data_IF_070081740171
#
_entry.id   IF_070081740171
#
_cell.length_a   1.000
_cell.length_b   1.000
_cell.length_c   1.000
_cell.angle_alpha   90.00
_cell.angle_beta   90.00
_cell.angle_gamma   90.00
#
_symmetry.space_group_name_H-M   'P 1'
#
loop_
_entity.id
_entity.type
_entity.pdbx_description
1 polymer ?
#
# COMPACT_ATOMS: atom_id res chain seq x y z
N UNK A 1 64.59 -47.86 -9.29
CA UNK A 1 63.52 -47.77 -10.07
C UNK A 1 63.07 -46.46 -10.93
N UNK A 2 63.21 -45.60 -11.92
CA UNK A 2 62.72 -43.67 -11.76
C UNK A 2 61.91 -44.43 -12.89
N UNK A 3 60.64 -43.74 -12.78
CA UNK A 3 59.21 -43.88 -14.08
C UNK A 3 59.20 -42.29 -13.84
N UNK A 4 59.51 -41.79 -14.93
CA UNK A 4 59.13 -40.06 -15.19
C UNK A 4 58.28 -40.63 -16.07
N UNK A 5 56.72 -39.53 -15.35
CA UNK A 5 56.08 -39.04 -16.10
C UNK A 5 55.82 -37.70 -16.39
N UNK A 6 56.26 -37.40 -18.05
CA UNK A 6 56.10 -35.94 -18.41
C UNK A 6 54.79 -36.02 -19.42
N UNK A 7 53.98 -35.29 -18.37
CA UNK A 7 52.77 -34.94 -18.73
C UNK A 7 52.84 -33.67 -19.68
N UNK A 8 52.57 -33.63 -21.19
CA UNK A 8 52.89 -32.67 -22.24
C UNK A 8 51.55 -31.59 -22.16
N UNK A 9 51.78 -30.50 -21.82
CA UNK A 9 50.62 -29.46 -22.27
C UNK A 9 50.74 -29.04 -23.60
N UNK A 10 49.26 -29.03 -23.77
CA UNK A 10 48.66 -28.50 -24.88
C UNK A 10 47.47 -27.12 -24.45
N UNK A 11 47.73 -25.81 -25.54
CA UNK A 11 47.02 -25.29 -24.77
C UNK A 11 46.11 -25.92 -26.05
N UNK A 12 44.97 -25.48 -25.50
CA UNK A 12 43.32 -25.62 -26.34
C UNK A 12 43.06 -24.30 -26.47
N UNK A 13 43.19 -22.94 -27.04
CA UNK A 13 42.37 -21.88 -27.25
C UNK A 13 40.52 -21.80 -27.30
N UNK A 14 39.80 -21.91 -26.52
CA UNK A 14 38.42 -21.80 -26.68
C UNK A 14 37.98 -20.19 -26.76
N UNK A 15 37.71 -19.60 -27.22
CA UNK A 15 36.90 -18.28 -27.41
C UNK A 15 35.31 -18.77 -27.60
N UNK A 16 34.49 -18.89 -26.80
CA UNK A 16 33.20 -18.81 -26.45
C UNK A 16 32.52 -17.77 -25.91
N UNK A 17 32.08 -16.68 -26.55
CA UNK A 17 31.47 -15.69 -26.21
C UNK A 17 30.64 -15.42 -24.66
N UNK A 18 30.93 -14.22 -24.14
CA UNK A 18 30.18 -13.95 -22.84
C UNK A 18 28.91 -13.85 -22.72
N UNK A 19 28.19 -14.94 -22.25
CA UNK A 19 27.02 -14.92 -21.92
C UNK A 19 26.66 -14.34 -20.57
N UNK A 20 26.31 -13.30 -21.08
CA UNK A 20 25.50 -11.65 -19.99
C UNK A 20 24.46 -12.32 -19.01
N UNK A 21 24.50 -12.51 -18.05
CA UNK A 21 23.98 -12.73 -16.53
C UNK A 21 22.83 -12.58 -17.32
N UNK A 22 21.47 -13.50 -16.92
CA UNK A 22 20.30 -13.10 -16.65
C UNK A 22 20.05 -12.21 -15.61
N UNK A 23 19.97 -10.27 -16.41
CA UNK A 23 19.00 -9.18 -15.66
C UNK A 23 17.71 -10.08 -15.45
N UNK A 24 17.38 -10.34 -14.19
CA UNK A 24 15.97 -10.12 -13.57
C UNK A 24 15.08 -9.47 -14.91
N UNK A 25 13.80 -10.50 -15.56
CA UNK A 25 13.02 -9.95 -16.24
C UNK A 25 11.86 -9.88 -15.04
N UNK A 26 12.10 -8.87 -13.87
CA UNK A 26 11.38 -8.34 -13.41
C UNK A 26 10.32 -7.72 -14.45
N UNK A 27 9.09 -8.48 -14.89
CA UNK A 27 8.06 -7.47 -15.64
C UNK A 27 7.89 -6.14 -15.24
N UNK A 28 8.28 -5.56 -16.81
CA UNK A 28 7.62 -4.09 -16.66
C UNK A 28 6.64 -3.69 -15.50
N UNK A 29 6.57 -3.23 -14.67
CA UNK A 29 6.07 -2.87 -13.15
C UNK A 29 5.16 -1.50 -14.30
N UNK A 30 4.18 -2.48 -14.56
CA UNK A 30 3.38 -1.34 -15.63
C UNK A 30 2.72 -0.39 -14.87
N UNK A 31 3.90 0.98 -14.29
CA UNK A 31 2.76 2.15 -13.76
C UNK A 31 1.79 2.46 -14.16
N UNK A 32 0.72 2.25 -13.61
CA UNK A 32 -0.50 2.46 -13.73
C UNK A 32 -0.79 3.94 -14.47
N UNK A 33 -1.65 4.30 -15.51
CA UNK A 33 -1.65 5.68 -15.63
C UNK A 33 -2.05 6.69 -14.67
N UNK A 34 -1.36 7.25 -15.08
CA UNK A 34 -2.08 9.12 -14.04
C UNK A 34 -3.16 8.99 -14.05
N UNK A 35 -4.04 8.42 -14.61
CA UNK A 35 -5.71 7.87 -14.57
C UNK A 35 -6.05 6.96 -13.96
N UNK A 36 -5.11 6.42 -13.45
CA UNK A 36 -5.45 4.96 -12.47
C UNK A 36 -4.39 4.62 -11.49
N UNK A 37 -3.77 5.96 -10.97
CA UNK A 37 -3.11 5.70 -9.97
C UNK A 37 -3.98 6.41 -8.65
N UNK A 38 -3.45 5.30 -7.74
CA UNK A 38 -4.08 5.17 -6.25
C UNK A 38 -5.85 5.20 -6.06
N UNK A 39 -5.83 4.23 -5.68
CA UNK A 39 -7.06 4.44 -4.63
C UNK A 39 -7.46 5.47 -4.15
N UNK A 40 -7.84 6.52 -4.76
CA UNK A 40 -8.38 7.59 -4.11
C UNK A 40 -9.83 6.87 -3.65
N UNK A 41 -9.74 7.15 -2.61
CA UNK A 41 -11.43 6.79 -1.56
C UNK A 41 -11.73 7.99 -2.20
N UNK A 42 -12.80 7.88 -3.15
CA UNK A 42 -13.04 9.43 -3.29
C UNK A 42 -13.90 9.93 -2.26
N UNK A 43 -13.19 10.98 -1.85
CA UNK A 43 -13.74 11.51 -0.09
C UNK A 43 -14.38 12.78 -0.73
N UNK A 44 -15.84 12.29 -1.09
CA UNK A 44 -16.74 13.79 -1.04
C UNK A 44 -16.75 13.65 0.47
N UNK A 45 -16.49 15.07 0.87
CA UNK A 45 -16.69 15.01 2.35
C UNK A 45 -18.12 15.17 2.41
N UNK A 46 -18.72 14.83 3.35
CA UNK A 46 -20.29 14.93 4.30
C UNK A 46 -20.73 16.11 4.13
N UNK A 47 -22.04 16.48 3.41
CA UNK A 47 -22.52 17.40 3.61
C UNK A 47 -22.82 17.78 5.08
N UNK A 48 -22.96 17.26 6.15
CA UNK A 48 -23.13 17.25 7.54
C UNK A 48 -22.40 16.25 8.29
N UNK A 49 -21.64 16.99 9.43
CA UNK A 49 -20.92 15.64 10.03
C UNK A 49 -19.37 16.37 10.07
N UNK A 50 -18.74 15.90 11.14
CA UNK A 50 -17.84 16.29 11.37
C UNK A 50 -16.26 15.90 10.79
N UNK A 51 -16.07 16.53 9.70
CA UNK A 51 -14.70 16.61 9.10
C UNK A 51 -13.89 15.97 9.67
N UNK A 52 -13.14 15.39 8.77
CA UNK A 52 -11.13 14.69 9.51
C UNK A 52 -10.63 16.57 9.59
N UNK A 53 -11.10 17.04 10.45
CA UNK A 53 -10.10 18.36 10.75
C UNK A 53 -8.50 18.72 10.97
N UNK A 54 -7.82 18.99 9.72
CA UNK A 54 -6.12 19.37 9.89
C UNK A 54 -6.23 19.82 11.06
N UNK A 55 -5.15 19.75 12.08
CA UNK A 55 -4.98 20.05 12.87
C UNK A 55 -3.95 21.59 12.10
N UNK A 56 -3.78 22.25 12.85
CA UNK A 56 -2.33 23.45 12.44
C UNK A 56 -0.91 22.35 12.95
N UNK A 57 0.09 22.30 12.09
CA UNK A 57 0.94 22.30 12.24
C UNK A 57 2.11 22.52 13.68
N UNK A 58 3.33 22.12 13.62
CA UNK A 58 4.26 22.86 14.75
C UNK A 58 4.74 23.68 13.68
N UNK A 59 4.79 24.24 12.59
CA UNK A 59 5.02 25.64 11.97
C UNK A 59 4.25 26.41 12.03
N UNK A 60 2.94 26.33 12.73
CA UNK A 60 1.32 27.46 12.53
C UNK A 60 1.16 27.26 10.82
N UNK A 61 1.45 26.33 10.22
CA UNK A 61 0.93 26.55 8.54
C UNK A 61 -0.93 25.20 9.20
N UNK A 62 -2.14 26.32 8.20
CA UNK A 62 -3.12 25.36 7.85
C UNK A 62 -3.21 24.31 7.33
N UNK A 63 -3.36 23.03 7.65
CA UNK A 63 -3.61 21.76 6.36
C UNK A 63 -4.89 22.21 6.06
N UNK A 64 -4.60 21.10 4.53
CA UNK A 64 -5.97 20.53 4.00
C UNK A 64 -5.99 19.29 4.09
N UNK A 65 -6.95 18.64 4.23
CA UNK A 65 -7.36 17.07 4.75
C UNK A 65 -7.35 16.56 2.91
N UNK A 66 -6.20 15.79 2.64
CA UNK A 66 -6.39 15.16 1.19
C UNK A 66 -6.50 13.43 0.87
N UNK A 67 -6.56 13.07 2.25
CA UNK A 67 -7.39 11.51 2.69
C UNK A 67 -7.78 11.05 3.34
N UNK A 68 -8.40 10.15 4.02
CA UNK A 68 -9.76 9.59 4.22
C UNK A 68 -9.19 8.30 4.34
N UNK A 69 -8.83 7.24 5.12
CA UNK A 69 -9.07 5.66 4.89
C UNK A 69 -10.23 4.86 5.85
N UNK A 70 -11.14 4.83 5.60
CA UNK A 70 -11.56 3.34 6.50
C UNK A 70 -11.56 2.48 5.34
N UNK A 71 -10.50 1.46 6.12
CA UNK A 71 -10.72 0.23 6.20
C UNK A 71 -9.29 -0.57 5.87
N UNK A 72 -9.36 -1.59 4.92
CA UNK A 72 -8.52 -2.33 4.57
C UNK A 72 -8.65 -3.05 2.99
N UNK A 73 -7.80 -3.22 2.92
CA UNK A 73 -7.40 -3.60 1.35
C UNK A 73 -6.92 -4.86 1.10
N UNK A 74 -7.04 -6.26 -0.04
CA UNK A 74 -6.84 -7.61 -0.09
C UNK A 74 -6.16 -7.48 -1.70
N UNK A 75 -5.35 -8.28 -1.84
CA UNK A 75 -5.12 -8.54 -3.32
C UNK A 75 -5.02 -9.84 -3.68
N UNK A 76 -5.90 -10.32 -4.79
CA UNK A 76 -6.24 -11.08 -5.36
C UNK A 76 -5.67 -11.41 -6.64
N UNK A 77 -5.56 -12.80 -7.40
CA UNK A 77 -5.24 -12.66 -8.65
C UNK A 77 -6.73 -11.95 -9.77
N UNK A 78 -7.06 -12.20 -9.30
CA UNK A 78 -8.79 -11.43 -10.26
C UNK A 78 -8.62 -9.99 -9.82
N UNK A 79 -7.85 -9.55 -8.95
CA UNK A 79 -7.88 -7.86 -8.72
C UNK A 79 -7.75 -7.74 -7.26
N UNK A 80 -7.98 -6.37 -6.65
CA UNK A 80 -8.14 -5.58 -5.05
C UNK A 80 -9.21 -5.19 -5.24
N UNK A 81 -9.75 -6.02 -3.58
CA UNK A 81 -10.88 -5.58 -2.66
C UNK A 81 -10.89 -5.25 -1.59
N UNK A 82 -11.87 -4.18 -1.82
CA UNK A 82 -11.51 -2.82 -0.25
C UNK A 82 -12.40 -3.33 0.53
N UNK A 83 -12.74 -3.11 1.83
CA UNK A 83 -13.98 -3.11 2.52
C UNK A 83 -13.47 -1.89 3.91
N UNK A 84 -14.63 -1.44 4.23
CA UNK A 84 -14.60 -0.74 5.48
C UNK A 84 -14.23 -1.67 6.96
N UNK A 85 -13.56 -1.28 7.36
CA UNK A 85 -13.51 -1.98 8.95
C UNK A 85 -14.54 -1.91 9.82
N UNK A 86 -15.28 -0.25 9.55
CA UNK A 86 -16.82 -0.13 10.56
C UNK A 86 -17.58 -1.35 10.64
N UNK A 87 -17.77 -1.45 9.20
CA UNK A 87 -19.10 -2.28 8.78
C UNK A 87 -19.07 -3.87 7.86
N UNK A 88 -17.73 -3.89 7.45
CA UNK A 88 -17.85 -4.36 6.62
C UNK A 88 -17.93 -4.36 4.90
N UNK A 89 -18.37 -3.31 4.73
CA UNK A 89 -19.29 -2.73 3.11
C UNK A 89 -18.18 -2.29 2.40
N UNK A 90 -18.17 -3.17 0.90
CA UNK A 90 -17.47 -3.28 -0.09
C UNK A 90 -17.32 -2.03 -0.82
N UNK A 91 -15.82 -1.24 -0.32
CA UNK A 91 -15.87 0.08 -0.75
C UNK A 91 -15.63 0.39 -2.61
N UNK A 92 -14.88 -0.31 -2.60
CA UNK A 92 -14.35 -0.40 -5.05
C UNK A 92 -15.57 -1.57 -5.44
N UNK A 93 -16.88 -1.33 -5.57
CA UNK A 93 -18.09 -1.74 -5.99
C UNK A 93 -18.16 -2.05 -7.32
N UNK A 94 -17.25 -1.49 -8.19
CA UNK A 94 -17.22 -1.92 -9.50
C UNK A 94 -15.87 -3.38 -9.75
N UNK A 95 -15.04 -3.64 -8.76
CA UNK A 95 -14.86 -5.12 -8.64
C UNK A 95 -15.63 -6.17 -7.97
N UNK A 96 -15.95 -6.94 -9.38
CA UNK A 96 -16.52 -7.99 -9.50
C UNK A 96 -16.70 -9.00 -8.64
N UNK A 97 -15.33 -9.80 -8.43
CA UNK A 97 -14.91 -10.91 -7.94
C UNK A 97 -15.10 -10.37 -6.17
N UNK A 98 -14.99 -9.51 -5.75
CA UNK A 98 -15.16 -9.27 -4.08
C UNK A 98 -16.28 -9.64 -3.70
N UNK A 99 -16.64 -10.17 -2.10
CA UNK A 99 -17.89 -10.28 -1.59
C UNK A 99 -18.12 -9.29 -1.34
N UNK A 100 -19.86 -8.62 -1.64
CA UNK A 100 -20.01 -7.25 -1.05
C UNK A 100 -20.21 -6.59 0.73
N UNK A 101 -20.27 -7.82 1.08
CA UNK A 101 -19.82 -7.05 2.65
C UNK A 101 -18.19 -8.53 3.20
N UNK A 102 -17.52 -7.77 3.89
CA UNK A 102 -16.51 -8.75 4.70
C UNK A 102 -16.25 -7.94 6.16
N UNK A 103 -16.47 -8.20 7.13
CA UNK A 103 -16.44 -7.71 8.61
C UNK A 103 -14.98 -7.15 9.14
N UNK A 104 -14.61 -6.39 9.21
CA UNK A 104 -12.97 -6.23 10.18
C UNK A 104 -13.21 -7.31 11.31
N UNK A 105 -12.91 -8.64 12.12
CA UNK A 105 -12.93 -8.72 13.45
C UNK A 105 -12.28 -8.42 14.14
N UNK A 106 -11.35 -7.60 14.28
CA UNK A 106 -10.43 -7.02 14.95
C UNK A 106 -9.43 -6.47 14.91
N UNK A 107 -7.93 -6.42 15.61
CA UNK A 107 -7.31 -5.44 15.27
C UNK A 107 -6.43 -6.01 14.25
N UNK A 108 -6.42 -7.43 13.59
CA UNK A 108 -6.20 -7.06 12.50
C UNK A 108 -7.28 -7.84 11.16
N UNK A 109 -6.99 -6.89 10.09
CA UNK A 109 -8.26 -8.12 9.41
C UNK A 109 -7.32 -8.95 8.51
N UNK A 110 -8.80 -10.18 7.97
CA UNK A 110 -8.06 -11.41 7.54
C UNK A 110 -8.97 -10.87 5.94
N UNK A 111 -7.77 -11.62 5.17
CA UNK A 111 -8.91 -11.67 3.85
C UNK A 111 -9.72 -12.58 3.93
N UNK A 112 -11.18 -12.25 2.83
CA UNK A 112 -12.07 -12.91 2.68
C UNK A 112 -11.44 -13.67 1.60
N UNK A 113 -12.35 -15.01 1.45
CA UNK A 113 -11.92 -15.65 0.36
C UNK A 113 -12.56 -14.81 -1.24
N UNK A 114 -12.46 -14.76 -2.29
CA UNK A 114 -13.15 -13.83 -3.46
C UNK A 114 -14.54 -14.80 -3.78
N UNK A 115 -15.14 -14.20 -4.71
CA UNK A 115 -16.08 -14.89 -5.54
C UNK A 115 -15.64 -16.00 -6.25
N UNK A 116 -14.30 -15.63 -6.56
CA UNK A 116 -13.63 -16.32 -7.47
C UNK A 116 -13.26 -17.60 -6.88
N UNK A 117 -13.38 -18.05 -5.45
CA UNK A 117 -12.32 -18.70 -4.52
C UNK A 117 -10.93 -18.87 -4.67
N UNK A 118 -10.28 -17.64 -4.86
CA UNK A 118 -9.19 -17.28 -4.55
C UNK A 118 -8.76 -16.55 -2.84
N UNK A 119 -7.94 -16.95 -2.71
CA UNK A 119 -6.84 -16.62 -1.51
C UNK A 119 -6.16 -15.11 -1.76
N UNK A 120 -6.77 -14.33 -0.68
CA UNK A 120 -6.09 -13.06 -1.02
C UNK A 120 -5.33 -12.78 -0.02
N UNK A 121 -4.48 -11.45 -0.20
CA UNK A 121 -2.96 -11.77 0.66
C UNK A 121 -3.51 -9.50 1.09
N UNK A 122 -3.39 -9.80 2.58
CA UNK A 122 -3.53 -8.33 3.09
C UNK A 122 -2.40 -7.38 2.32
N UNK A 123 -3.05 -6.29 2.06
CA UNK A 123 -1.77 -5.24 1.48
C UNK A 123 -1.94 -3.80 2.02
N UNK A 124 -3.09 -3.47 2.83
CA UNK A 124 -3.31 -2.60 3.34
C UNK A 124 -4.39 -2.66 4.52
N UNK A 125 -3.98 -1.87 5.78
CA UNK A 125 -4.84 -1.94 7.35
C UNK A 125 -4.25 -0.91 7.64
N UNK A 126 -5.49 0.40 7.24
CA UNK A 126 -5.22 1.66 7.37
C UNK A 126 -6.33 2.32 7.86
N UNK A 127 -6.79 2.56 9.35
CA UNK A 127 -8.31 3.28 9.29
C UNK A 127 -7.49 4.87 10.03
N UNK A 128 -7.41 5.96 9.37
CA UNK A 128 -7.30 6.99 9.99
C UNK A 128 -7.15 8.44 8.02
N UNK A 129 -6.92 9.30 8.75
CA UNK A 129 -6.89 10.79 7.67
C UNK A 129 -5.54 11.05 7.58
N UNK A 130 -5.49 11.80 6.30
CA UNK A 130 -4.20 12.30 6.11
C UNK A 130 -4.15 13.86 5.54
N UNK A 131 -3.44 14.53 6.01
CA UNK A 131 -3.74 16.26 6.09
C UNK A 131 -2.00 16.58 5.35
N UNK A 132 -2.14 17.62 4.17
CA UNK A 132 -1.47 18.11 3.88
C UNK A 132 -0.54 19.45 4.26
N UNK A 133 0.16 19.90 4.35
CA UNK A 133 1.04 21.39 4.55
C UNK A 133 2.18 21.53 3.42
N UNK A 134 2.49 22.95 4.07
CA UNK A 134 3.73 23.39 3.42
C UNK A 134 4.68 22.72 3.74
N UNK A 135 4.63 22.53 4.69
CA UNK A 135 6.25 21.30 5.34
C UNK A 135 5.92 19.78 4.58
N UNK A 136 5.37 19.36 4.40
CA UNK A 136 4.73 18.15 4.48
C UNK A 136 3.67 17.53 4.95
N UNK A 137 3.29 16.10 4.79
CA UNK A 137 2.09 15.25 5.22
C UNK A 137 2.10 14.46 6.59
N UNK A 138 0.99 15.05 7.29
CA UNK A 138 0.85 13.96 8.18
C UNK A 138 -0.42 13.07 8.72
N UNK A 139 -0.06 11.59 9.12
CA UNK A 139 -0.66 10.67 8.97
C UNK A 139 -1.11 10.92 10.57
N UNK A 140 -2.61 10.82 10.79
CA UNK A 140 -3.57 10.13 12.35
C UNK A 140 -4.17 8.92 12.14
N UNK A 141 -4.67 8.45 13.03
CA UNK A 141 -5.56 7.82 13.12
C UNK A 141 -6.72 7.81 13.49
N UNK A 142 -8.02 7.63 13.35
CA UNK A 142 -9.60 7.85 13.55
C UNK A 142 -9.59 8.45 14.93
N UNK A 143 -8.57 8.52 16.18
CA UNK A 143 -8.20 8.70 17.56
C UNK A 143 -7.65 10.05 17.39
N UNK A 144 -7.11 10.30 16.42
CA UNK A 144 -5.97 11.55 17.03
C UNK A 144 -4.31 11.23 17.13
N UNK A 145 -4.23 9.77 16.41
CA UNK A 145 -3.24 9.35 17.44
C UNK A 145 -2.12 9.39 15.91
N UNK A 146 -0.94 10.11 16.10
CA UNK A 146 0.09 10.24 14.86
C UNK A 146 0.55 8.95 14.42
N UNK A 147 0.55 8.71 12.95
CA UNK A 147 1.23 7.53 12.48
C UNK A 147 2.67 7.37 11.68
N UNK A 148 2.95 8.52 11.53
CA UNK A 148 4.40 9.23 10.36
C UNK A 148 4.92 9.73 11.20
N UNK A 149 5.21 9.30 12.16
CA UNK A 149 6.21 10.44 13.43
C UNK A 149 7.47 10.61 12.85
N UNK A 150 7.93 9.97 11.65
CA UNK A 150 9.39 10.93 11.47
C UNK A 150 9.50 12.22 10.75
N UNK A 151 7.57 12.74 10.62
CA UNK A 151 7.50 13.94 9.99
C UNK A 151 7.63 14.68 10.62
N UNK A 152 8.99 15.72 11.10
CA UNK A 152 8.84 16.70 12.40
C UNK A 152 7.88 17.54 12.60
N UNK A 153 7.16 17.89 11.45
CA UNK A 153 6.72 19.34 11.87
C UNK A 153 5.29 19.12 12.10
N UNK A 154 4.36 17.71 12.23
CA UNK A 154 3.40 16.52 12.55
C UNK A 154 3.02 16.84 14.19
N UNK A 155 1.94 17.65 14.71
CA UNK A 155 1.40 17.38 15.58
C UNK A 155 1.69 16.04 16.27
N UNK A 156 1.84 15.34 17.69
CA UNK A 156 1.78 14.26 18.02
C UNK A 156 0.33 13.44 17.68
N UNK A 157 -0.86 14.54 18.11
CA UNK A 157 -1.98 14.52 18.82
C UNK A 157 -2.93 15.03 17.94
N UNK A 158 -4.00 14.99 17.25
CA UNK A 158 -4.84 15.68 16.61
C UNK A 158 -6.14 15.39 17.14
N UNK A 159 -7.52 16.28 16.65
CA UNK A 159 -8.76 16.34 17.17
C UNK A 159 -9.13 14.68 16.53
N UNK A 160 -10.24 13.80 17.48
CA UNK A 160 -10.77 12.68 17.25
C UNK A 160 -11.47 12.95 15.90
N UNK A 161 -11.16 12.53 14.49
CA UNK A 161 -11.95 12.14 13.57
C UNK A 161 -13.56 10.76 13.42
N UNK A 162 -14.72 11.18 13.31
CA UNK A 162 -15.91 10.50 13.10
C UNK A 162 -16.22 10.81 11.87
N UNK A 163 -15.67 9.09 11.18
CA UNK A 163 -17.10 8.90 10.21
C UNK A 163 -17.89 8.75 10.09
N UNK A 164 -19.35 9.19 9.94
CA UNK A 164 -20.58 8.93 9.84
C UNK A 164 -20.98 8.44 8.75
#
# INVERSE_FOLDING_TARGET
>A
MFFDLVLTFTLGAALVAGSAAPYSALSSTHRRDVTQQVAVACFQPPTSGFECTCPTDLNNNTGVLINVFPGYQCAYPGGACTWSDSDGSLQNVHQTNCPPVAPCAGSECLCPIDLNHDTGVLINQFTGYQCAYAGGACTWDFSGVLQNIFQTNCPSTASVCFIS
#
